data_IF_884029447907
#
_entry.id   IF_884029447907
#
_cell.length_a   1.000
_cell.length_b   1.000
_cell.length_c   1.000
_cell.angle_alpha   90.00
_cell.angle_beta   90.00
_cell.angle_gamma   90.00
#
_symmetry.space_group_name_H-M   'P 1'
#
loop_
_entity.id
_entity.type
_entity.pdbx_description
1 polymer ?
#
# COMPACT_ATOMS: atom_id res chain seq x y z
N UNK A 1 -8.08 15.68 -23.92
CA UNK A 1 -8.95 14.79 -23.36
C UNK A 1 -10.48 15.38 -23.29
N UNK A 2 -11.43 15.41 -23.02
CA UNK A 2 -12.76 15.99 -23.07
C UNK A 2 -12.85 16.18 -21.79
N UNK A 3 -13.36 17.62 -21.19
CA UNK A 3 -13.39 17.90 -19.69
C UNK A 3 -15.00 17.74 -19.09
N UNK A 4 -15.50 17.22 -19.49
CA UNK A 4 -17.29 16.68 -19.60
C UNK A 4 -17.46 15.52 -18.39
N UNK A 5 -16.08 14.97 -18.36
CA UNK A 5 -16.50 13.31 -17.37
C UNK A 5 -15.77 13.95 -16.06
N UNK A 6 -16.01 13.12 -15.54
CA UNK A 6 -15.12 12.78 -13.72
C UNK A 6 -13.75 11.81 -14.32
N UNK A 7 -12.74 13.06 -13.38
CA UNK A 7 -11.83 11.97 -13.35
C UNK A 7 -11.01 12.01 -11.83
N UNK A 8 -11.05 10.60 -11.33
CA UNK A 8 -10.24 10.36 -9.63
C UNK A 8 -9.17 11.21 -9.79
N UNK A 9 -9.26 11.94 -8.73
CA UNK A 9 -7.88 13.21 -8.46
C UNK A 9 -7.00 12.43 -7.99
N UNK A 10 -6.87 10.83 -7.57
CA UNK A 10 -6.51 9.89 -6.94
C UNK A 10 -5.40 9.77 -8.28
N UNK A 11 -5.93 9.82 -9.23
CA UNK A 11 -5.18 9.51 -10.80
C UNK A 11 -4.29 10.70 -11.39
N UNK A 12 -5.14 11.59 -11.33
CA UNK A 12 -5.45 12.81 -12.01
C UNK A 12 -4.01 13.36 -11.21
N UNK A 13 -3.42 13.37 -9.42
CA UNK A 13 -3.23 14.46 -8.57
C UNK A 13 -2.52 13.79 -8.27
N UNK A 14 -2.24 12.63 -7.76
CA UNK A 14 -1.58 12.11 -6.27
C UNK A 14 -0.76 11.23 -6.75
N UNK A 15 -1.32 10.53 -7.59
CA UNK A 15 -0.45 8.68 -7.41
C UNK A 15 0.14 9.43 -8.42
N UNK A 16 2.12 8.32 -9.03
CA UNK A 16 2.82 8.43 -9.05
C UNK A 16 2.17 7.67 -10.55
N UNK A 17 2.83 7.91 -12.00
CA UNK A 17 3.07 7.28 -13.40
C UNK A 17 2.97 5.64 -12.87
N UNK A 18 3.89 5.04 -12.12
CA UNK A 18 4.21 4.15 -11.79
C UNK A 18 2.87 3.14 -11.51
N UNK A 19 2.48 3.63 -10.35
CA UNK A 19 1.37 3.27 -9.95
C UNK A 19 0.39 3.06 -10.44
N UNK A 20 -0.03 3.75 -11.41
CA UNK A 20 -1.07 3.93 -12.48
C UNK A 20 -0.83 2.93 -13.27
N UNK A 21 0.53 2.64 -13.48
CA UNK A 21 0.44 1.74 -14.29
C UNK A 21 0.15 -0.13 -14.24
N UNK A 22 0.67 0.16 -12.88
CA UNK A 22 0.25 -1.44 -12.53
C UNK A 22 -1.23 -1.50 -11.87
N UNK A 23 -2.31 -0.76 -12.09
CA UNK A 23 -3.46 -0.92 -11.93
C UNK A 23 -3.97 0.00 -13.35
N UNK A 24 -3.15 -0.15 -14.42
CA UNK A 24 -3.98 -0.21 -15.79
C UNK A 24 -4.53 -1.21 -16.45
N UNK A 25 -5.33 -1.22 -17.56
CA UNK A 25 -5.33 -2.27 -18.28
C UNK A 25 -4.65 -2.98 -19.22
N UNK A 26 -3.74 -2.17 -19.50
CA UNK A 26 -2.26 -2.66 -20.42
C UNK A 26 -1.77 -3.91 -19.22
N UNK A 27 -1.07 -3.59 -18.06
CA UNK A 27 -1.14 -4.38 -16.71
C UNK A 27 -1.64 -5.65 -16.45
N UNK A 28 -3.24 -5.13 -16.36
CA UNK A 28 -4.30 -6.40 -16.16
C UNK A 28 -4.22 -7.61 -17.36
N UNK A 29 -4.28 -6.92 -18.85
CA UNK A 29 -4.18 -7.81 -19.75
C UNK A 29 -3.15 -8.57 -20.45
N UNK A 30 -2.36 -7.64 -20.59
CA UNK A 30 -1.04 -8.54 -20.72
C UNK A 30 -0.51 -9.18 -19.83
N UNK A 31 -0.64 -9.41 -18.43
CA UNK A 31 -0.68 -10.52 -17.37
C UNK A 31 -1.94 -11.45 -17.64
N UNK A 32 -2.86 -11.20 -18.21
CA UNK A 32 -4.16 -12.28 -18.96
C UNK A 32 -3.36 -12.87 -19.69
N UNK A 33 -2.57 -12.29 -20.70
CA UNK A 33 -1.63 -12.85 -21.76
C UNK A 33 -0.57 -14.06 -21.22
N UNK A 34 -0.11 -13.76 -20.47
CA UNK A 34 1.16 -13.92 -19.72
C UNK A 34 0.39 -15.58 -18.91
N UNK A 35 -0.70 -15.02 -18.21
CA UNK A 35 -1.17 -16.72 -17.17
C UNK A 35 -1.83 -17.78 -18.69
N UNK A 36 -2.31 -17.30 -19.59
CA UNK A 36 -3.16 -18.19 -20.46
C UNK A 36 -1.96 -18.81 -21.79
N UNK A 37 -0.55 -18.39 -21.69
CA UNK A 37 0.64 -18.89 -21.82
C UNK A 37 1.31 -19.78 -21.10
N UNK A 38 1.73 -19.59 -19.84
CA UNK A 38 1.75 -20.19 -18.38
C UNK A 38 0.67 -21.33 -18.35
N UNK A 39 -0.37 -21.03 -18.47
CA UNK A 39 -1.61 -22.51 -19.37
C UNK A 39 -0.93 -23.55 -19.65
N UNK A 40 -0.85 -22.61 -21.29
CA UNK A 40 -0.69 -24.06 -22.21
C UNK A 40 0.87 -24.29 -22.11
N UNK A 41 1.79 -23.56 -22.21
CA UNK A 41 2.78 -24.55 -21.29
C UNK A 41 2.96 -25.58 -20.67
N UNK A 42 2.35 -25.48 -19.34
CA UNK A 42 2.09 -25.95 -18.46
C UNK A 42 1.27 -27.42 -18.74
N UNK A 43 0.11 -27.74 -19.85
CA UNK A 43 -0.65 -28.23 -20.26
C UNK A 43 0.41 -29.16 -21.19
N UNK A 44 1.23 -28.75 -22.15
CA UNK A 44 1.88 -29.16 -22.91
C UNK A 44 2.81 -30.09 -21.95
N UNK A 45 3.70 -29.56 -21.29
CA UNK A 45 4.60 -30.28 -20.56
C UNK A 45 4.31 -31.18 -20.13
N UNK A 46 2.70 -31.28 -19.29
CA UNK A 46 2.06 -32.25 -18.89
C UNK A 46 1.68 -33.12 -19.69
N UNK A 47 1.98 -32.98 -20.85
CA UNK A 47 2.00 -34.04 -22.00
C UNK A 47 0.02 -34.27 -22.04
N UNK A 48 -0.75 -33.15 -21.81
CA UNK A 48 -1.95 -33.05 -22.53
C UNK A 48 -2.21 -33.88 -24.18
N UNK A 49 -2.95 -34.78 -24.03
CA UNK A 49 -3.30 -34.97 -25.82
C UNK A 49 -4.64 -34.89 -25.60
N UNK A 50 -5.02 -35.03 -27.39
CA UNK A 50 -6.04 -34.74 -27.81
C UNK A 50 -6.96 -36.26 -28.66
N UNK A 51 -7.69 -35.96 -28.84
CA UNK A 51 -8.60 -37.64 -28.90
C UNK A 51 -7.82 -38.34 -29.56
N UNK A 52 -7.17 -38.57 -30.61
CA UNK A 52 -6.22 -39.09 -31.50
C UNK A 52 -4.89 -39.63 -30.43
N UNK A 53 -4.51 -39.04 -29.22
CA UNK A 53 -3.50 -39.21 -28.51
C UNK A 53 -2.26 -38.39 -28.97
N UNK A 54 -2.65 -38.00 -29.65
CA UNK A 54 -1.44 -36.81 -30.22
C UNK A 54 -1.14 -35.79 -29.53
N UNK A 55 0.11 -34.65 -29.17
CA UNK A 55 0.25 -33.80 -28.67
C UNK A 55 -1.01 -32.65 -28.78
N UNK A 56 -1.50 -32.20 -27.68
CA UNK A 56 -2.93 -31.32 -28.31
C UNK A 56 -2.44 -29.75 -28.27
N UNK A 57 -1.22 -29.34 -27.45
CA UNK A 57 -0.38 -28.23 -27.18
C UNK A 57 0.93 -28.43 -28.30
N UNK A 58 0.74 -27.87 -29.80
CA UNK A 58 2.64 -27.78 -30.09
C UNK A 58 3.42 -26.44 -29.43
N UNK A 59 4.30 -26.15 -29.93
CA UNK A 59 5.44 -25.06 -29.85
C UNK A 59 5.25 -24.40 -30.74
N UNK A 60 4.41 -24.65 -32.09
CA UNK A 60 4.32 -23.19 -32.60
C UNK A 60 3.05 -22.32 -32.38
N UNK A 61 1.99 -23.26 -31.71
CA UNK A 61 1.08 -22.54 -31.17
C UNK A 61 1.44 -21.81 -30.23
N UNK A 62 2.58 -22.14 -29.21
CA UNK A 62 2.51 -21.35 -27.92
C UNK A 62 3.93 -19.95 -28.36
N UNK A 63 4.70 -20.14 -29.09
CA UNK A 63 5.15 -19.50 -30.17
C UNK A 63 4.49 -17.74 -30.71
N UNK A 64 3.35 -18.26 -31.10
CA UNK A 64 2.05 -17.45 -31.91
C UNK A 64 1.39 -16.67 -30.74
N UNK A 65 1.25 -17.28 -29.61
CA UNK A 65 0.39 -16.68 -27.94
C UNK A 65 1.54 -15.52 -27.88
N UNK A 66 2.81 -15.87 -27.79
CA UNK A 66 4.33 -15.26 -26.98
C UNK A 66 4.50 -13.99 -27.78
N UNK A 67 4.18 -13.93 -29.07
CA UNK A 67 4.39 -12.92 -30.44
C UNK A 67 3.39 -11.81 -30.08
N UNK A 68 2.52 -11.64 -29.67
CA UNK A 68 1.10 -11.30 -29.45
C UNK A 68 1.01 -10.69 -27.88
N UNK A 69 1.71 -10.73 -27.09
CA UNK A 69 1.73 -10.94 -25.58
C UNK A 69 1.28 -9.10 -25.28
N UNK A 70 1.87 -7.83 -26.30
CA UNK A 70 2.13 -6.95 -25.54
C UNK A 70 0.68 -5.80 -26.57
N UNK A 71 0.88 -6.20 -27.66
CA UNK A 71 0.18 -5.67 -28.73
C UNK A 71 -1.58 -6.15 -28.50
N UNK A 72 -2.14 -5.40 -27.61
CA UNK A 72 -3.77 -5.77 -26.96
C UNK A 72 -4.52 -5.48 -28.06
N UNK A 73 -5.50 -5.91 -29.17
CA UNK A 73 -6.40 -5.59 -29.83
C UNK A 73 -7.85 -5.22 -29.04
N UNK A 74 -7.75 -3.92 -28.02
CA UNK A 74 -8.81 -3.28 -27.36
C UNK A 74 -10.34 -3.50 -27.99
N UNK A 75 -9.93 -2.95 -29.39
CA UNK A 75 -11.30 -2.56 -30.09
C UNK A 75 -12.36 -3.75 -30.17
N UNK A 76 -11.30 -4.34 -31.03
CA UNK A 76 -11.96 -6.21 -30.80
C UNK A 76 -12.58 -6.75 -29.79
N UNK A 77 -11.98 -6.46 -28.61
CA UNK A 77 -12.16 -6.69 -27.37
C UNK A 77 -13.53 -6.19 -26.78
N UNK A 78 -13.66 -5.15 -27.23
CA UNK A 78 -14.44 -3.77 -26.60
C UNK A 78 -15.89 -4.29 -27.53
N UNK A 79 -16.42 -4.51 -28.59
CA UNK A 79 -17.02 -4.79 -29.82
C UNK A 79 -17.37 -6.43 -29.24
N UNK A 80 -16.24 -7.10 -29.35
CA UNK A 80 -17.03 -8.61 -29.07
C UNK A 80 -18.01 -8.19 -26.83
N UNK A 81 -17.45 -7.44 -26.22
CA UNK A 81 -17.92 -7.48 -24.77
C UNK A 81 -19.50 -7.42 -24.88
N UNK A 82 -19.61 -6.27 -25.85
CA UNK A 82 -21.13 -5.61 -26.28
C UNK A 82 -21.95 -6.53 -26.54
N UNK A 83 -21.68 -7.74 -27.25
CA UNK A 83 -22.35 -8.77 -28.03
C UNK A 83 -22.72 -9.88 -26.75
N UNK A 84 -21.45 -10.21 -26.03
CA UNK A 84 -21.28 -11.42 -25.38
C UNK A 84 -21.71 -11.12 -23.82
N UNK A 85 -21.67 -9.86 -23.27
CA UNK A 85 -21.07 -9.50 -21.75
C UNK A 85 -20.60 -10.24 -20.82
N UNK A 86 -19.27 -10.18 -21.24
CA UNK A 86 -18.07 -11.68 -20.69
C UNK A 86 -16.84 -10.70 -21.15
N UNK A 87 -16.04 -10.25 -20.24
CA UNK A 87 -14.91 -9.13 -20.77
C UNK A 87 -14.00 -10.60 -20.50
N UNK A 88 -13.65 -11.74 -19.78
CA UNK A 88 -12.54 -12.68 -19.90
C UNK A 88 -12.86 -13.52 -21.77
N UNK A 89 -14.02 -13.79 -21.71
CA UNK A 89 -14.37 -14.20 -23.35
C UNK A 89 -14.01 -13.10 -24.18
N UNK A 90 -14.17 -11.88 -24.07
CA UNK A 90 -14.05 -10.97 -25.07
C UNK A 90 -12.85 -11.00 -25.18
N UNK A 91 -12.14 -10.98 -24.93
CA UNK A 91 -10.39 -11.04 -24.54
C UNK A 91 -9.91 -12.67 -24.78
N UNK A 92 -10.33 -13.96 -24.72
CA UNK A 92 -10.31 -14.87 -25.53
C UNK A 92 -10.19 -14.74 -26.82
N UNK A 93 -11.74 -14.13 -27.40
CA UNK A 93 -11.88 -13.85 -29.00
C UNK A 93 -10.63 -13.08 -29.40
N UNK A 94 -10.91 -11.88 -28.69
CA UNK A 94 -9.74 -10.81 -29.93
C UNK A 94 -7.96 -11.57 -29.96
N UNK A 95 -7.37 -12.34 -28.52
CA UNK A 95 -6.15 -12.91 -28.78
C UNK A 95 -6.40 -14.03 -29.76
N UNK A 96 -7.44 -14.96 -29.73
CA UNK A 96 -7.59 -15.88 -30.76
C UNK A 96 -7.54 -15.21 -32.19
N UNK A 97 -8.03 -14.07 -32.62
CA UNK A 97 -8.05 -13.30 -33.90
C UNK A 97 -6.76 -12.89 -34.48
N UNK A 98 -5.43 -12.59 -33.25
CA UNK A 98 -4.55 -12.69 -33.70
C UNK A 98 -3.66 -13.97 -33.31
N UNK A 99 -3.54 -14.60 -32.98
CA UNK A 99 -3.34 -16.04 -32.46
C UNK A 99 -4.03 -17.04 -33.59
N UNK A 100 -4.59 -17.27 -34.65
CA UNK A 100 -5.48 -18.41 -35.17
C UNK A 100 -5.25 -19.64 -35.17
N UNK A 101 -3.61 -20.12 -34.88
CA UNK A 101 -3.14 -21.61 -34.69
C UNK A 101 -3.62 -21.85 -32.90
N UNK A 102 -2.90 -20.73 -32.06
CA UNK A 102 -3.44 -21.24 -30.92
C UNK A 102 -5.03 -20.78 -30.61
N UNK A 103 -6.04 -20.69 -31.28
CA UNK A 103 -7.03 -19.95 -30.78
C UNK A 103 -7.91 -21.09 -30.23
N UNK A 104 -7.31 -22.39 -30.54
CA UNK A 104 -8.31 -23.69 -30.12
C UNK A 104 -8.09 -24.16 -28.44
N UNK A 105 -6.39 -23.13 -27.93
CA UNK A 105 -5.88 -23.39 -26.52
C UNK A 105 -6.16 -22.58 -25.80
N UNK A 106 -6.63 -21.49 -26.49
CA UNK A 106 -6.41 -20.27 -24.88
C UNK A 106 -7.77 -20.39 -24.32
N UNK A 107 -7.13 -20.50 -23.04
CA UNK A 107 -8.00 -20.44 -21.94
C UNK A 107 -8.93 -22.10 -21.96
N UNK A 108 -7.43 -22.59 -22.27
CA UNK A 108 -8.41 -24.57 -21.71
C UNK A 108 -8.53 -25.00 -20.77
N UNK A 109 -9.61 -25.34 -20.47
CA UNK A 109 -9.59 -25.93 -18.66
C UNK A 109 -9.99 -24.81 -17.83
N UNK A 110 -10.00 -24.12 -18.03
CA UNK A 110 -9.85 -22.31 -17.05
C UNK A 110 -11.35 -21.81 -16.99
N UNK A 111 -11.48 -21.32 -16.34
CA UNK A 111 -12.79 -20.72 -15.46
C UNK A 111 -12.29 -18.51 -15.13
N UNK A 112 -12.96 -18.19 -15.38
CA UNK A 112 -12.79 -16.68 -15.86
C UNK A 112 -12.02 -16.08 -14.29
N UNK A 113 -12.09 -16.75 -13.28
CA UNK A 113 -11.07 -16.55 -12.30
C UNK A 113 -9.68 -16.62 -12.54
N UNK A 114 -9.22 -17.46 -13.02
CA UNK A 114 -7.87 -18.31 -13.36
C UNK A 114 -7.05 -16.62 -13.71
N UNK A 115 -7.56 -16.00 -14.63
CA UNK A 115 -6.87 -15.00 -15.24
C UNK A 115 -7.31 -13.22 -14.42
N UNK A 116 -8.45 -13.56 -13.69
CA UNK A 116 -9.09 -13.09 -12.85
C UNK A 116 -8.02 -12.32 -11.75
N UNK A 117 -8.28 -13.56 -10.86
CA UNK A 117 -7.97 -13.31 -9.31
C UNK A 117 -5.92 -14.07 -9.41
N UNK A 118 -5.85 -14.63 -10.48
CA UNK A 118 -4.03 -14.50 -10.49
C UNK A 118 -3.38 -13.33 -10.58
N UNK A 119 -3.94 -11.95 -11.77
CA UNK A 119 -3.74 -11.17 -12.12
C UNK A 119 -4.12 -10.09 -11.06
N UNK A 120 -4.63 -10.29 -10.09
CA UNK A 120 -4.99 -8.87 -9.23
C UNK A 120 -3.89 -9.72 -8.00
N UNK A 121 -3.72 -10.58 -7.88
CA UNK A 121 -2.47 -11.20 -6.66
C UNK A 121 -0.84 -10.85 -7.46
N UNK A 122 -1.16 -11.07 -8.14
CA UNK A 122 0.37 -10.02 -9.10
C UNK A 122 0.11 -8.93 -9.12
N UNK A 123 -0.89 -8.74 -9.44
CA UNK A 123 -0.76 -6.24 -9.64
C UNK A 123 -0.75 -6.26 -8.23
N UNK A 124 -1.41 -7.07 -6.94
CA UNK A 124 -1.06 -6.17 -5.40
C UNK A 124 0.45 -6.40 -5.09
N UNK A 125 0.80 -7.44 -5.63
CA UNK A 125 2.45 -7.80 -5.21
C UNK A 125 3.35 -7.12 -5.86
N UNK A 126 3.36 -6.69 -6.70
CA UNK A 126 3.83 -5.61 -7.53
C UNK A 126 3.49 -4.07 -7.06
N UNK A 127 2.35 -3.67 -6.96
CA UNK A 127 1.76 -2.30 -6.20
C UNK A 127 2.85 -2.69 -4.72
N UNK A 128 2.14 -3.74 -3.84
CA UNK A 128 3.21 -3.60 -2.54
C UNK A 128 4.76 -3.55 -2.57
N UNK A 129 5.32 -4.14 -3.73
CA UNK A 129 6.79 -3.75 -4.06
C UNK A 129 7.35 -2.61 -4.36
N UNK A 130 6.26 -1.85 -4.72
CA UNK A 130 6.38 -0.08 -5.09
C UNK A 130 6.58 0.41 -4.10
N UNK A 131 5.25 0.55 -3.00
CA UNK A 131 5.21 1.08 -1.76
C UNK A 131 6.50 0.52 -1.13
N UNK A 132 6.88 -0.35 -0.83
CA UNK A 132 8.13 -0.84 -0.37
C UNK A 132 9.37 0.21 -0.55
N UNK A 133 9.66 0.16 -1.19
CA UNK A 133 10.72 1.43 -2.51
C UNK A 133 10.66 2.71 -1.48
N UNK A 134 9.30 3.22 -2.01
CA UNK A 134 9.06 4.52 -1.60
C UNK A 134 8.95 4.54 0.39
N UNK A 135 8.02 2.85 1.17
CA UNK A 135 8.41 3.33 2.25
C UNK A 135 10.28 3.68 2.63
N UNK A 136 10.85 2.78 1.96
CA UNK A 136 12.30 2.68 2.40
C UNK A 136 13.17 4.34 2.06
N UNK A 137 12.38 4.42 1.34
CA UNK A 137 13.45 6.08 1.03
C UNK A 137 12.66 7.17 2.01
N UNK A 138 11.77 6.85 2.86
CA UNK A 138 11.08 8.00 3.25
C UNK A 138 11.79 7.64 4.57
N UNK A 139 11.92 5.78 5.22
CA UNK A 139 12.68 5.88 6.39
C UNK A 139 14.21 6.13 6.10
N UNK A 140 14.82 6.44 5.24
CA UNK A 140 15.96 6.68 4.88
C UNK A 140 16.14 8.51 4.75
N UNK A 141 15.84 9.14 4.83
CA UNK A 141 15.28 10.65 4.71
C UNK A 141 15.37 10.91 6.51
N UNK A 142 14.25 10.32 7.04
CA UNK A 142 13.89 10.65 7.95
C UNK A 142 15.24 9.95 9.31
N UNK A 143 16.40 9.23 8.67
CA UNK A 143 17.38 8.82 9.45
C UNK A 143 18.23 10.12 9.14
N UNK A 144 18.18 10.29 7.87
CA UNK A 144 19.21 11.78 7.66
C UNK A 144 18.97 12.72 8.51
N UNK A 145 17.95 12.82 8.58
CA UNK A 145 16.92 14.23 9.03
C UNK A 145 17.76 13.87 11.19
N UNK A 146 17.05 13.06 11.79
CA UNK A 146 17.45 12.16 12.74
C UNK A 146 18.72 12.23 13.43
N UNK A 147 19.94 12.08 12.49
CA UNK A 147 21.12 11.98 12.91
C UNK A 147 21.91 13.04 12.78
N UNK A 148 20.90 14.15 11.41
CA UNK A 148 21.13 16.09 11.75
C UNK A 148 21.08 16.88 12.57
N UNK A 149 19.92 16.02 13.44
CA UNK A 149 19.56 17.27 14.25
C UNK A 149 19.40 16.44 15.78
N UNK A 150 20.31 14.93 16.08
CA UNK A 150 20.46 14.60 16.93
C UNK A 150 20.77 15.46 18.58
N UNK A 151 21.55 16.12 18.18
CA UNK A 151 22.07 17.24 19.33
C UNK A 151 21.45 18.09 19.74
N UNK A 152 20.35 18.50 18.86
CA UNK A 152 19.39 19.63 19.27
C UNK A 152 18.60 19.67 19.98
N UNK A 153 18.83 20.03 21.47
CA UNK A 153 17.66 19.89 21.96
C UNK A 153 16.38 20.98 22.34
N UNK A 154 15.11 20.37 22.54
CA UNK A 154 14.12 20.61 22.52
C UNK A 154 13.28 20.17 23.69
N UNK A 155 12.12 21.03 23.26
CA UNK A 155 10.86 20.37 24.54
C UNK A 155 9.81 18.99 24.13
N UNK A 156 10.19 18.51 25.34
CA UNK A 156 9.33 17.35 24.67
C UNK A 156 7.63 17.46 25.69
N UNK A 157 6.75 17.26 24.60
CA UNK A 157 5.17 17.25 25.01
C UNK A 157 4.67 16.08 25.52
N UNK A 158 3.81 16.09 26.64
CA UNK A 158 3.37 15.08 26.81
C UNK A 158 1.59 15.76 26.85
N UNK A 159 0.79 15.06 26.42
CA UNK A 159 -0.69 15.99 27.22
C UNK A 159 -0.95 17.21 26.06
N UNK A 160 0.25 17.40 25.16
CA UNK A 160 0.55 18.69 24.59
C UNK A 160 0.91 19.61 25.76
N UNK A 161 1.61 19.33 26.89
CA UNK A 161 2.35 20.35 28.00
C UNK A 161 3.71 20.10 28.06
N UNK A 162 4.40 21.24 28.21
CA UNK A 162 6.08 21.00 28.69
C UNK A 162 5.91 20.15 29.34
N UNK A 163 6.88 18.67 28.86
CA UNK A 163 7.48 17.89 30.18
C UNK A 163 8.81 17.80 30.43
N UNK A 164 10.05 17.16 29.43
CA UNK A 164 11.12 17.51 30.09
C UNK A 164 12.02 17.31 28.53
N UNK A 165 13.32 17.56 28.78
CA UNK A 165 14.28 17.79 27.36
C UNK A 165 14.30 16.52 26.60
N UNK A 166 14.46 17.06 25.24
CA UNK A 166 14.35 15.66 24.21
C UNK A 166 15.42 16.23 23.18
N UNK A 167 15.22 15.63 22.05
CA UNK A 167 16.17 16.58 20.53
C UNK A 167 15.05 16.14 19.55
N UNK A 168 15.13 17.08 18.99
CA UNK A 168 14.88 17.15 17.50
C UNK A 168 15.36 15.48 16.77
N UNK A 169 16.18 15.59 16.54
CA UNK A 169 16.49 14.23 16.05
C UNK A 169 15.81 12.81 16.88
N UNK A 170 15.63 12.79 18.04
CA UNK A 170 14.85 11.67 18.40
C UNK A 170 13.55 11.61 18.16
N UNK A 171 13.01 12.81 18.09
CA UNK A 171 11.28 12.78 17.61
C UNK A 171 11.63 12.32 16.89
N UNK A 172 12.09 12.69 16.13
CA UNK A 172 12.01 12.06 14.27
C UNK A 172 12.26 10.43 14.51
N UNK A 173 12.81 10.02 15.27
CA UNK A 173 13.69 8.56 15.64
C UNK A 173 11.87 7.74 15.92
N UNK A 174 10.72 8.36 16.52
CA UNK A 174 9.65 7.96 16.83
C UNK A 174 9.11 7.67 15.82
N UNK A 175 8.39 8.28 14.85
CA UNK A 175 8.15 8.74 13.70
C UNK A 175 8.79 7.35 12.56
N UNK A 176 10.06 7.36 12.53
CA UNK A 176 10.54 6.27 11.99
C UNK A 176 10.61 4.48 12.43
N UNK A 177 10.18 4.22 13.32
CA UNK A 177 9.78 3.35 14.57
C UNK A 177 8.63 2.87 14.21
N UNK A 178 7.67 3.94 13.67
CA UNK A 178 6.06 3.48 13.32
C UNK A 178 6.20 3.02 11.80
N UNK A 179 6.87 3.71 10.84
CA UNK A 179 7.30 2.76 9.84
C UNK A 179 8.32 1.97 9.92
N UNK A 180 8.81 1.18 10.61
CA UNK A 180 9.84 0.26 10.68
C UNK A 180 8.73 -0.75 10.80
N UNK A 181 7.88 -0.94 11.68
CA UNK A 181 6.68 -1.52 11.61
C UNK A 181 5.63 -1.85 10.91
N UNK A 182 5.53 -1.12 10.11
CA UNK A 182 4.74 -0.75 8.74
C UNK A 182 5.54 -1.75 7.77
N UNK A 183 6.91 -1.08 7.65
CA UNK A 183 7.93 -1.97 6.86
C UNK A 183 8.31 -3.83 7.36
N UNK A 184 8.01 -4.06 8.32
CA UNK A 184 7.78 -5.27 8.97
C UNK A 184 6.96 -6.40 8.20
N UNK A 185 5.45 -5.86 8.42
CA UNK A 185 4.35 -5.77 8.22
C UNK A 185 4.15 -6.04 6.46
N UNK A 186 4.63 -4.92 5.87
CA UNK A 186 4.42 -4.89 4.10
C UNK A 186 5.25 -6.15 3.91
N UNK A 187 7.12 -5.74 4.22
CA UNK A 187 7.18 -7.49 3.60
C UNK A 187 6.95 -8.81 4.08
N UNK A 188 6.58 -9.20 5.19
CA UNK A 188 5.75 -10.13 5.79
C UNK A 188 4.50 -10.53 4.63
N UNK A 189 3.57 -8.91 4.48
CA UNK A 189 2.07 -9.63 3.32
C UNK A 189 3.11 -10.03 2.27
N UNK A 190 4.25 -9.23 1.78
CA UNK A 190 4.41 -9.40 0.21
C UNK A 190 5.12 -11.32 0.19
N UNK A 191 6.01 -11.57 1.08
CA UNK A 191 6.42 -12.85 1.23
C UNK A 191 5.30 -14.07 1.42
N UNK A 192 3.96 -13.32 2.00
CA UNK A 192 3.10 -14.57 1.89
C UNK A 192 1.84 -14.51 1.26
N UNK A 193 2.31 -13.76 -0.40
CA UNK A 193 1.62 -13.89 -1.59
C UNK A 193 1.48 -15.05 -2.29
N UNK A 194 0.59 -15.33 -2.61
CA UNK A 194 0.42 -17.13 -3.23
C UNK A 194 -1.13 -17.06 -4.49
N UNK A 195 -0.54 -17.23 -5.77
CA UNK A 195 -1.35 -16.93 -6.43
C UNK A 195 -3.15 -18.55 -5.98
N UNK A 196 -4.22 -18.11 -6.89
CA UNK A 196 -5.12 -18.54 -6.95
C UNK A 196 -4.48 -20.20 -7.82
N UNK A 197 -3.74 -20.57 -8.80
CA UNK A 197 -3.62 -20.87 -9.80
C UNK A 197 -4.92 -21.81 -10.43
N UNK A 198 -5.07 -22.78 -10.78
CA UNK A 198 -5.67 -23.51 -11.69
C UNK A 198 -7.13 -24.22 -11.13
N UNK A 199 -7.75 -23.58 -10.57
CA UNK A 199 -8.69 -24.29 -9.56
C UNK A 199 -10.20 -24.35 -10.08
N UNK A 200 -10.61 -24.20 -10.95
CA UNK A 200 -11.80 -24.63 -11.91
C UNK A 200 -12.91 -24.29 -11.04
N UNK A 201 -14.44 -24.13 -11.41
CA UNK A 201 -15.43 -23.90 -11.36
C UNK A 201 -15.40 -23.41 -9.89
N UNK A 202 -15.31 -24.75 -9.20
CA UNK A 202 -15.64 -24.94 -7.89
C UNK A 202 -14.45 -24.80 -6.87
N UNK A 203 -13.09 -25.13 -7.23
CA UNK A 203 -12.24 -24.45 -6.75
C UNK A 203 -11.46 -26.82 -6.30
N UNK A 204 -12.57 -27.60 -7.33
CA UNK A 204 -12.08 -28.86 -7.35
C UNK A 204 -11.32 -29.55 -7.96
N UNK A 205 -10.55 -28.65 -9.41
CA UNK A 205 -9.86 -28.80 -10.57
C UNK A 205 -10.48 -30.04 -11.92
N UNK A 206 -11.80 -30.10 -11.66
CA UNK A 206 -12.81 -31.10 -12.30
C UNK A 206 -12.23 -31.00 -13.66
N UNK A 207 -12.65 -29.82 -14.36
CA UNK A 207 -12.48 -30.04 -15.73
C UNK A 207 -10.94 -29.93 -16.51
N UNK A 208 -9.72 -30.18 -15.36
CA UNK A 208 -8.60 -30.35 -15.68
C UNK A 208 -8.79 -31.56 -15.75
N UNK A 209 -8.96 -32.50 -14.54
CA UNK A 209 -9.10 -33.70 -14.55
C UNK A 209 -9.58 -34.78 -15.52
N UNK A 210 -10.94 -34.30 -16.20
CA UNK A 210 -11.53 -34.35 -17.02
C UNK A 210 -10.41 -34.61 -18.33
N UNK A 211 -9.56 -33.54 -18.57
CA UNK A 211 -8.83 -33.03 -19.30
C UNK A 211 -7.67 -33.92 -19.51
N UNK A 212 -7.14 -34.43 -18.17
CA UNK A 212 -6.05 -35.80 -18.13
C UNK A 212 -6.82 -36.89 -17.69
N UNK A 213 -7.91 -37.76 -18.43
CA UNK A 213 -8.33 -38.59 -18.47
C UNK A 213 -8.41 -39.49 -16.77
N UNK A 214 -8.59 -38.73 -15.72
CA UNK A 214 -8.87 -39.04 -14.56
C UNK A 214 -7.12 -38.98 -13.62
N UNK A 215 -6.27 -38.70 -14.75
CA UNK A 215 -4.59 -38.67 -14.08
C UNK A 215 -4.26 -37.31 -12.53
N UNK A 216 -5.23 -37.74 -11.42
CA UNK A 216 -4.85 -36.85 -10.59
C UNK A 216 -3.51 -36.24 -10.15
N UNK A 217 -2.51 -37.33 -10.35
CA UNK A 217 -0.68 -36.38 -10.01
C UNK A 217 -0.24 -36.11 -10.88
N UNK A 218 -0.68 -35.95 -11.97
CA UNK A 218 -0.72 -34.83 -13.62
C UNK A 218 -0.86 -33.45 -12.72
N UNK A 219 -2.46 -33.87 -13.18
CA UNK A 219 -3.31 -32.54 -12.20
C UNK A 219 -2.78 -31.66 -11.06
N UNK A 220 -2.06 -32.24 -10.12
CA UNK A 220 -1.44 -31.75 -8.78
C UNK A 220 -0.57 -31.33 -9.58
N UNK A 221 0.21 -31.48 -10.44
CA UNK A 221 1.30 -30.36 -10.88
C UNK A 221 1.31 -29.09 -11.34
N UNK A 222 -0.24 -28.89 -11.80
CA UNK A 222 -0.47 -27.62 -12.74
C UNK A 222 -0.16 -26.42 -11.58
N UNK A 223 -0.75 -26.26 -10.65
CA UNK A 223 -0.64 -25.00 -9.78
C UNK A 223 0.67 -24.71 -9.13
N UNK A 224 1.70 -25.79 -9.20
CA UNK A 224 3.35 -25.77 -8.71
C UNK A 224 3.61 -25.21 -10.25
N UNK A 225 3.32 -25.99 -11.31
CA UNK A 225 4.24 -25.06 -12.56
C UNK A 225 3.67 -23.81 -12.87
N UNK A 226 2.22 -23.37 -12.87
CA UNK A 226 1.87 -22.07 -13.32
C UNK A 226 2.92 -20.88 -12.19
N UNK A 227 2.84 -21.67 -10.83
CA UNK A 227 3.39 -20.49 -9.61
C UNK A 227 4.86 -20.21 -10.60
N UNK A 228 5.53 -21.35 -10.27
CA UNK A 228 7.04 -21.14 -10.70
C UNK A 228 7.10 -20.27 -11.98
N UNK A 229 5.91 -20.50 -13.15
CA UNK A 229 6.07 -19.57 -14.84
C UNK A 229 5.96 -18.37 -13.82
N UNK A 230 4.69 -18.06 -13.01
CA UNK A 230 4.59 -16.73 -12.79
C UNK A 230 5.57 -15.67 -11.62
N UNK A 231 6.62 -16.80 -11.25
CA UNK A 231 7.61 -16.29 -10.24
C UNK A 231 6.94 -16.10 -9.11
N UNK A 232 6.05 -16.97 -8.39
CA UNK A 232 5.28 -17.31 -7.59
C UNK A 232 6.14 -18.56 -6.55
N UNK A 233 6.23 -18.85 -5.19
CA UNK A 233 6.36 -19.85 -4.47
C UNK A 233 5.29 -21.28 -4.37
N UNK A 234 4.05 -20.24 -4.64
CA UNK A 234 3.21 -21.97 -4.64
C UNK A 234 2.19 -20.91 -4.77
N UNK A 235 0.88 -21.51 -4.97
CA UNK A 235 -0.79 -21.78 -4.77
C UNK A 235 -1.18 -21.93 -3.72
N UNK A 236 -2.58 -21.07 -3.25
CA UNK A 236 -3.06 -21.97 -2.44
C UNK A 236 -3.80 -22.84 -2.65
N UNK A 237 -3.62 -23.90 -1.76
CA UNK A 237 -4.03 -25.51 -1.59
C UNK A 237 -5.40 -25.46 -1.50
N UNK A 238 -6.37 -24.70 -1.32
CA UNK A 238 -7.48 -25.13 -0.52
C UNK A 238 -8.02 -23.51 -1.58
N UNK A 239 -9.35 -23.81 -1.80
CA UNK A 239 -10.09 -22.47 -2.56
C UNK A 239 -11.46 -22.94 -3.01
N UNK A 240 -12.24 -22.00 -3.43
CA UNK A 240 -13.11 -22.31 -3.97
C UNK A 240 -13.09 -21.78 -5.05
N UNK A 241 -13.86 -21.05 -6.11
CA UNK A 241 -13.65 -20.72 -7.44
C UNK A 241 -12.66 -19.40 -7.46
N UNK A 242 -12.64 -18.73 -6.44
CA UNK A 242 -11.12 -17.59 -6.13
C UNK A 242 -10.36 -17.65 -4.89
N UNK A 243 -9.64 -17.10 -4.89
CA UNK A 243 -8.60 -17.04 -3.51
C UNK A 243 -9.86 -16.39 -2.20
N UNK A 244 -9.52 -16.42 -1.41
CA UNK A 244 -10.06 -16.15 -0.33
C UNK A 244 -9.98 -14.65 -0.24
N UNK A 245 -11.54 -13.80 -0.46
CA UNK A 245 -10.92 -12.20 -0.37
C UNK A 245 -10.70 -11.85 1.23
N UNK A 246 -10.14 -12.52 1.91
CA UNK A 246 -9.58 -12.02 3.48
C UNK A 246 -8.21 -11.57 3.02
N UNK A 247 -7.61 -12.25 1.97
CA UNK A 247 -6.52 -11.95 1.53
C UNK A 247 -6.56 -10.06 1.29
N UNK A 248 -7.32 -9.71 0.16
CA UNK A 248 -7.52 -8.70 -0.05
C UNK A 248 -7.55 -7.95 0.94
N UNK A 249 -8.29 -7.83 2.03
CA UNK A 249 -8.51 -7.43 3.28
C UNK A 249 -7.33 -7.36 4.24
N UNK A 250 -5.95 -8.55 4.41
CA UNK A 250 -4.58 -8.19 4.72
C UNK A 250 -4.14 -7.48 4.53
N UNK A 251 -3.92 -7.02 2.72
CA UNK A 251 -3.39 -6.06 2.05
C UNK A 251 -3.71 -4.53 2.59
N UNK A 252 -4.99 -4.45 2.20
CA UNK A 252 -5.17 -3.10 2.59
C UNK A 252 -5.15 -2.67 4.04
N UNK A 253 -5.65 -3.81 4.77
CA UNK A 253 -5.20 -3.52 6.35
C UNK A 253 -3.61 -3.12 6.76
N UNK A 254 -2.67 -3.67 5.89
CA UNK A 254 -1.37 -3.25 5.88
C UNK A 254 -0.99 -1.97 5.17
N UNK A 255 -1.79 -1.93 4.10
CA UNK A 255 -1.76 0.18 3.66
C UNK A 255 -2.27 0.81 4.92
N UNK A 256 -3.53 0.49 5.64
CA UNK A 256 -3.90 1.23 6.78
C UNK A 256 -3.02 1.35 7.95
N UNK A 257 -2.50 0.82 8.24
CA UNK A 257 -1.24 0.58 8.74
C UNK A 257 -0.20 1.58 8.53
N UNK A 258 0.40 1.75 7.57
CA UNK A 258 0.98 3.58 6.64
C UNK A 258 0.46 4.37 6.72
N UNK A 259 -1.06 4.19 6.23
CA UNK A 259 -1.86 5.62 6.45
C UNK A 259 -1.57 6.24 7.90
N UNK A 260 -1.80 5.03 8.99
CA UNK A 260 -2.08 6.00 10.35
C UNK A 260 -0.93 6.34 10.51
N UNK A 261 0.64 5.73 9.96
CA UNK A 261 2.02 6.94 10.57
C UNK A 261 2.35 7.70 9.91
N UNK A 262 1.56 7.69 8.64
CA UNK A 262 1.79 9.20 8.09
C UNK A 262 0.81 9.78 8.03
N UNK A 263 -0.62 10.02 8.90
CA UNK A 263 -0.84 10.83 9.42
C UNK A 263 -0.71 11.02 10.68
N UNK A 264 -0.25 10.58 11.72
CA UNK A 264 0.09 11.08 12.95
C UNK A 264 1.54 11.33 12.24
N UNK A 265 2.41 11.62 11.43
CA UNK A 265 3.42 12.44 11.53
C UNK A 265 3.24 13.90 11.14
N UNK A 266 2.23 14.09 10.03
CA UNK A 266 1.43 14.76 9.40
C UNK A 266 0.88 15.98 10.73
N UNK A 267 0.19 14.99 11.83
CA UNK A 267 -0.56 16.10 12.52
C UNK A 267 1.29 16.74 13.71
N UNK A 268 1.94 16.14 13.93
CA UNK A 268 3.45 16.61 14.56
C UNK A 268 3.81 17.60 13.96
N UNK A 269 3.50 17.51 12.34
CA UNK A 269 4.69 18.19 11.65
C UNK A 269 3.65 19.88 11.74
N UNK A 270 2.20 19.67 11.48
CA UNK A 270 1.07 20.26 11.51
C UNK A 270 1.18 21.36 12.77
N UNK A 271 1.46 20.62 14.04
CA UNK A 271 1.77 21.50 15.64
C UNK A 271 3.29 22.18 15.70
N UNK A 272 4.04 21.62 15.13
CA UNK A 272 5.74 22.19 14.90
C UNK A 272 5.51 23.08 14.25
N UNK A 273 4.69 23.13 13.42
CA UNK A 273 5.01 24.42 12.78
C UNK A 273 4.02 25.70 13.03
N UNK A 274 2.86 25.00 13.65
CA UNK A 274 2.31 26.16 14.80
C UNK A 274 2.72 26.68 15.35
N UNK A 275 3.84 25.95 16.37
CA UNK A 275 5.17 26.26 17.19
C UNK A 275 6.07 27.26 16.35
N UNK A 276 6.18 27.52 15.32
CA UNK A 276 7.19 27.47 13.94
C UNK A 276 8.25 27.49 15.06
N UNK A 277 8.67 26.13 14.97
CA UNK A 277 10.02 25.47 15.32
C UNK A 277 10.22 24.88 13.93
N UNK A 278 9.07 23.81 13.29
CA UNK A 278 9.63 22.94 12.53
C UNK A 278 9.01 23.49 11.58
N UNK A 279 9.54 23.89 10.01
CA UNK A 279 7.81 23.85 9.23
C UNK A 279 8.45 22.81 8.22
N UNK A 280 7.30 23.00 7.15
CA UNK A 280 7.57 21.65 5.94
C UNK A 280 7.54 22.58 4.91
N UNK A 281 8.46 22.38 3.54
CA UNK A 281 9.11 23.02 2.63
C UNK A 281 8.48 23.67 1.76
N UNK A 282 8.02 25.43 1.93
CA UNK A 282 7.53 25.86 0.99
C UNK A 282 8.22 26.99 -0.66
N UNK A 283 8.14 26.44 -1.20
CA UNK A 283 8.37 27.13 -3.33
C UNK A 283 8.94 28.50 -2.58
N UNK A 284 9.50 28.66 -3.79
CA UNK A 284 9.78 29.92 -3.86
C UNK A 284 8.56 31.15 -4.32
N UNK A 285 7.88 30.41 -5.55
CA UNK A 285 6.74 31.08 -6.23
C UNK A 285 4.85 30.69 -5.19
N UNK A 286 5.17 29.97 -4.35
CA UNK A 286 3.92 29.03 -3.59
C UNK A 286 3.27 30.04 -2.88
N UNK A 287 2.32 29.98 -2.96
CA UNK A 287 1.09 30.88 -2.39
C UNK A 287 0.52 30.18 -1.27
N UNK A 288 0.78 30.47 -0.22
CA UNK A 288 -0.32 29.95 1.27
C UNK A 288 -1.27 30.01 1.39
N UNK A 289 -1.49 31.26 1.08
CA UNK A 289 -3.05 31.78 1.59
C UNK A 289 -3.16 32.93 0.15
N UNK A 290 -4.75 32.55 0.12
CA UNK A 290 -4.95 33.67 -1.00
C UNK A 290 -5.90 35.41 -0.04
N UNK A 291 -5.85 35.41 1.00
CA UNK A 291 -5.98 36.41 1.59
C UNK A 291 -4.83 37.22 2.30
N UNK A 292 -3.97 36.11 3.01
CA UNK A 292 -2.72 36.59 3.93
C UNK A 292 -1.49 36.19 3.03
N UNK A 293 -0.84 36.90 2.38
CA UNK A 293 0.13 36.78 1.52
C UNK A 293 1.38 36.08 2.52
N UNK A 294 1.53 36.53 3.36
CA UNK A 294 2.48 35.51 5.02
C UNK A 294 2.49 35.05 5.32
N UNK A 295 0.99 34.15 4.84
CA UNK A 295 0.85 33.31 5.88
C UNK A 295 1.23 31.61 4.68
N UNK A 296 1.65 31.29 5.53
CA UNK A 296 2.57 29.13 5.44
C UNK A 296 1.41 27.97 5.96
N UNK A 297 0.70 27.94 5.02
CA UNK A 297 -0.40 26.60 5.57
C UNK A 297 0.55 25.36 5.27
N UNK A 298 0.78 24.48 6.05
CA UNK A 298 1.23 23.17 6.08
C UNK A 298 0.17 22.51 5.24
N UNK A 299 0.06 22.52 4.19
CA UNK A 299 -0.57 22.11 3.18
C UNK A 299 -0.21 20.58 2.69
N UNK A 300 0.81 20.15 2.70
CA UNK A 300 1.40 19.09 2.59
C UNK A 300 1.19 17.82 3.42
N UNK A 301 0.87 18.68 4.52
CA UNK A 301 0.90 17.67 5.58
C UNK A 301 -0.73 17.45 6.19
N UNK A 302 -0.98 18.46 5.66
CA UNK A 302 -2.88 18.26 5.94
C UNK A 302 -3.10 17.47 4.64
N UNK A 303 -3.01 17.49 3.39
CA UNK A 303 -3.08 16.41 2.34
C UNK A 303 -2.56 15.21 2.69
N UNK A 304 -1.26 14.80 3.57
CA UNK A 304 -1.02 13.57 3.91
C UNK A 304 -2.26 13.15 4.74
N UNK A 305 -2.62 13.98 5.41
CA UNK A 305 -3.90 13.58 6.91
C UNK A 305 -4.87 12.97 6.09
N UNK A 306 -5.74 13.72 5.13
CA UNK A 306 -6.86 13.35 4.38
C UNK A 306 -6.97 12.80 3.38
N UNK A 307 -5.54 12.34 2.63
CA UNK A 307 -5.51 10.93 1.91
C UNK A 307 -5.18 9.89 2.86
N UNK A 308 -5.04 10.40 3.96
CA UNK A 308 -4.30 8.99 5.08
C UNK A 308 -6.05 8.56 5.80
N UNK A 309 -7.28 9.57 5.94
CA UNK A 309 -8.26 9.03 6.15
C UNK A 309 -9.07 8.24 5.28
N UNK A 310 -9.20 8.65 4.15
CA UNK A 310 -9.84 8.14 3.25
C UNK A 310 -8.87 6.49 2.95
N UNK A 311 -7.65 5.96 3.11
CA UNK A 311 -6.99 4.71 2.78
C UNK A 311 -7.33 4.17 4.45
N UNK A 312 -7.70 4.68 5.44
CA UNK A 312 -7.97 3.76 6.63
C UNK A 312 -9.54 3.57 6.46
N UNK A 313 -10.41 4.43 6.10
CA UNK A 313 -11.62 3.89 5.77
C UNK A 313 -12.27 2.92 4.63
N UNK A 314 -11.61 3.15 3.35
CA UNK A 314 -11.86 2.17 2.56
C UNK A 314 -10.82 0.72 3.09
N UNK A 315 -10.23 0.51 3.72
CA UNK A 315 -9.61 -0.62 3.92
C UNK A 315 -11.32 -1.73 4.91
N UNK A 316 -12.20 -0.91 5.36
CA UNK A 316 -13.63 -1.62 6.10
C UNK A 316 -14.05 -2.44 4.14
N UNK A 317 -13.63 -2.06 3.60
CA UNK A 317 -14.20 -2.44 2.17
C UNK A 317 -14.12 -3.66 2.05
N UNK A 318 -12.64 -4.48 1.56
CA UNK A 318 -12.56 -5.46 1.70
C UNK A 318 -12.94 -6.90 2.98
N UNK A 319 -12.52 -6.11 3.94
CA UNK A 319 -13.38 -6.46 4.77
C UNK A 319 -14.61 -7.05 5.60
N UNK A 320 -15.29 -6.34 4.58
CA UNK A 320 -16.58 -6.71 4.50
C UNK A 320 -16.99 -7.64 3.63
N UNK A 321 -16.37 -7.12 2.49
CA UNK A 321 -16.61 -7.83 1.30
C UNK A 321 -15.92 -9.50 1.72
N UNK A 322 -15.19 -10.19 2.39
CA UNK A 322 -14.53 -11.24 2.50
C UNK A 322 -15.74 -11.83 3.84
N UNK A 323 -16.21 -10.80 4.26
CA UNK A 323 -17.46 -11.28 5.41
C UNK A 323 -18.43 -12.04 4.78
N UNK A 324 -18.99 -11.43 3.83
CA UNK A 324 -19.95 -12.09 3.39
C UNK A 324 -20.17 -12.96 1.52
N UNK A 325 -18.98 -13.50 1.65
CA UNK A 325 -18.68 -13.95 0.56
C UNK A 325 -19.64 -15.93 0.75
N UNK A 326 -20.21 -16.13 -0.30
CA UNK A 326 -21.18 -17.54 -0.14
C UNK A 326 -20.44 -18.94 -1.22
N UNK A 327 -20.41 -19.72 -0.08
CA UNK A 327 -19.72 -20.98 -0.53
C UNK A 327 -18.71 -20.81 -1.27
N UNK A 328 -18.72 -21.28 -2.79
CA UNK A 328 -17.44 -21.63 -3.59
C UNK A 328 -17.15 -20.68 -4.41
N UNK A 329 -18.36 -19.74 -4.65
CA UNK A 329 -18.38 -17.91 -5.17
C UNK A 329 -19.94 -17.15 -4.92
N UNK A 330 -19.68 -15.64 -4.42
CA UNK A 330 -20.42 -15.37 -5.31
C UNK A 330 -19.87 -13.59 -6.08
N UNK A 331 -20.47 -12.82 -6.87
CA UNK A 331 -20.12 -11.67 -7.39
C UNK A 331 -20.22 -10.52 -7.01
N UNK A 332 -20.74 -10.14 -5.36
CA UNK A 332 -20.71 -8.92 -4.60
C UNK A 332 -19.25 -8.05 -4.55
N UNK A 333 -18.47 -9.41 -4.83
CA UNK A 333 -16.88 -8.74 -4.69
C UNK A 333 -16.16 -8.02 -5.63
N UNK A 334 -16.74 -8.32 -7.18
CA UNK A 334 -16.53 -7.76 -8.07
C UNK A 334 -16.27 -6.62 -8.18
N UNK A 335 -17.26 -5.87 -8.43
CA UNK A 335 -17.28 -4.13 -8.22
C UNK A 335 -16.68 -3.23 -7.15
N UNK A 336 -16.72 -4.17 -6.12
CA UNK A 336 -16.16 -3.31 -4.69
C UNK A 336 -14.62 -3.08 -5.13
N UNK A 337 -14.44 -4.19 -5.09
CA UNK A 337 -12.33 -4.57 -5.13
C UNK A 337 -11.97 -3.82 -6.29
N UNK A 338 -12.45 -3.73 -7.70
CA UNK A 338 -12.12 -2.85 -8.49
C UNK A 338 -11.44 -1.45 -8.27
N UNK A 339 -13.26 -1.40 -7.18
CA UNK A 339 -12.57 0.17 -6.94
C UNK A 339 -11.46 0.31 -5.76
N UNK A 340 -11.93 -0.37 -4.58
CA UNK A 340 -11.23 -0.13 -3.58
C UNK A 340 -10.01 -0.65 -3.09
N UNK A 341 -9.66 -1.13 -3.41
CA UNK A 341 -8.02 -1.73 -3.95
C UNK A 341 -7.26 -1.04 -4.79
N UNK A 342 -7.54 -0.58 -6.16
CA UNK A 342 -6.94 -0.17 -6.76
C UNK A 342 -6.48 1.47 -5.52
N UNK A 343 -7.66 1.89 -5.51
CA UNK A 343 -7.92 3.50 -5.18
C UNK A 343 -7.02 3.49 -3.25
N UNK A 344 -7.26 2.49 -2.69
CA UNK A 344 -5.85 2.17 -1.75
C UNK A 344 -4.53 2.69 -1.93
N UNK A 345 -4.26 1.95 -2.92
CA UNK A 345 -2.85 1.75 -3.58
C UNK A 345 -2.41 3.16 -4.25
N UNK A 346 -3.52 3.89 -4.83
CA UNK A 346 -3.08 5.37 -5.78
C UNK A 346 -2.84 6.52 -4.30
N UNK A 347 -4.03 6.38 -3.49
CA UNK A 347 -3.62 6.98 -2.39
C UNK A 347 -2.58 7.12 -1.30
N UNK A 348 -1.80 5.59 -0.88
CA UNK A 348 -1.09 5.21 0.01
C UNK A 348 0.56 5.87 -1.24
N UNK A 349 0.41 5.94 -2.33
CA UNK A 349 1.80 5.91 -3.28
C UNK A 349 1.74 7.67 -3.16
N UNK A 350 0.49 8.37 -3.61
CA UNK A 350 0.77 9.75 -3.01
C UNK A 350 1.02 9.88 -1.67
N UNK A 351 0.77 9.29 -0.82
CA UNK A 351 1.11 9.40 0.77
C UNK A 351 2.86 9.41 0.89
N UNK A 352 2.73 8.89 -0.13
CA UNK A 352 4.15 8.33 0.88
C UNK A 352 5.44 9.54 -0.11
N UNK A 353 5.10 10.17 -1.92
CA UNK A 353 5.48 10.86 -2.08
C UNK A 353 5.49 12.03 -1.53
N UNK A 354 4.65 12.30 -1.00
CA UNK A 354 4.22 13.57 -0.12
C UNK A 354 5.30 13.53 1.17
N UNK A 355 5.08 12.70 1.62
CA UNK A 355 6.17 12.26 3.34
C UNK A 355 7.32 12.15 2.85
N UNK A 356 8.00 12.10 1.31
CA UNK A 356 9.73 11.80 1.60
C UNK A 356 9.98 13.41 0.86
N UNK A 357 8.98 14.03 0.22
CA UNK A 357 8.96 15.67 0.25
C UNK A 357 8.97 16.52 0.85
N UNK A 358 7.81 15.90 1.66
CA UNK A 358 8.22 16.70 3.28
C UNK A 358 9.33 16.87 4.63
N UNK A 359 9.75 15.62 4.56
CA UNK A 359 11.01 15.37 5.21
C UNK A 359 12.34 15.75 4.48
N UNK A 360 12.33 15.73 3.18
CA UNK A 360 13.62 16.15 2.47
C UNK A 360 13.57 17.57 2.33
N UNK A 361 12.57 18.59 3.00
CA UNK A 361 12.59 19.80 3.01
C UNK A 361 12.21 20.61 4.12
N UNK A 362 12.27 19.68 5.09
CA UNK A 362 12.15 19.80 6.69
C UNK A 362 12.92 21.14 6.93
N UNK A 363 12.20 22.10 7.60
CA UNK A 363 13.16 23.63 7.76
C UNK A 363 13.39 23.70 9.52
N UNK A 364 14.18 23.59 9.97
CA UNK A 364 14.35 23.68 11.26
C UNK A 364 14.69 25.35 12.39
N UNK A 365 13.94 25.82 12.92
CA UNK A 365 14.33 27.46 13.40
C UNK A 365 14.52 26.98 15.02
N UNK A 366 15.97 26.78 14.92
CA UNK A 366 16.58 26.65 16.44
C UNK A 366 16.78 27.08 17.04
N UNK A 367 16.77 28.69 16.97
CA UNK A 367 16.78 29.71 17.36
C UNK A 367 15.18 30.02 18.36
N UNK A 368 13.97 29.72 17.37
CA UNK A 368 12.56 29.48 18.01
C UNK A 368 12.35 28.53 19.04
N UNK A 369 13.16 27.34 18.78
CA UNK A 369 13.55 26.14 19.56
C UNK A 369 14.41 26.69 21.20
N UNK A 370 15.10 26.72 21.26
CA UNK A 370 16.03 27.02 21.85
C UNK A 370 15.23 28.14 22.91
N UNK A 371 14.16 29.48 22.34
CA UNK A 371 13.65 30.13 22.43
C UNK A 371 12.77 29.87 23.84
N UNK A 372 11.82 28.37 23.22
CA UNK A 372 10.74 27.70 24.03
C UNK A 372 11.38 27.05 25.32
N UNK A 373 12.29 26.24 24.56
CA UNK A 373 13.49 25.23 25.83
C UNK A 373 13.64 26.15 26.61
N UNK A 374 14.44 27.31 26.85
CA UNK A 374 14.59 28.05 27.66
C UNK A 374 13.44 28.83 29.10
N UNK A 375 12.16 29.20 28.22
CA UNK A 375 11.59 29.52 29.12
C UNK A 375 10.91 28.35 30.08
N UNK A 376 10.96 27.52 30.18
CA UNK A 376 10.57 26.09 30.64
C UNK A 376 11.35 25.33 31.18
N UNK A 377 12.75 25.26 31.04
CA UNK A 377 13.94 24.88 31.86
C UNK A 377 13.86 24.92 32.85
N UNK A 378 13.42 26.15 34.12
CA UNK A 378 13.12 26.28 35.19
C UNK A 378 12.25 25.38 35.69
N UNK A 379 11.49 25.40 35.15
CA UNK A 379 9.80 24.59 35.68
C UNK A 379 10.40 22.72 35.67
N UNK A 380 11.07 22.62 34.36
CA UNK A 380 11.79 20.54 33.96
C UNK A 380 12.76 20.53 35.20
N UNK A 381 13.77 21.63 35.65
CA UNK A 381 14.82 21.60 36.56
C UNK A 381 14.58 21.44 38.20
N UNK A 382 13.10 21.22 38.15
CA UNK A 382 12.74 21.08 39.51
C UNK A 382 12.51 19.67 39.85
N UNK A 383 12.25 18.36 38.70
CA UNK A 383 12.34 17.07 39.06
C UNK A 383 14.16 16.48 39.54
N UNK A 384 15.14 17.45 38.63
CA UNK A 384 16.36 17.18 39.18
C UNK A 384 16.92 17.95 40.55
N UNK A 385 16.38 18.62 40.60
CA UNK A 385 15.94 18.98 42.09
C UNK A 385 15.77 18.29 43.62
N UNK A 386 14.72 17.79 42.94
CA UNK A 386 14.42 16.55 44.03
C UNK A 386 14.66 15.76 44.02
N UNK A 387 15.32 14.95 42.35
CA UNK A 387 16.07 14.02 42.70
C UNK A 387 17.58 14.53 43.68
N UNK A 388 18.13 15.31 43.70
CA UNK A 388 19.48 15.48 44.20
C UNK A 388 18.69 15.42 45.67
N UNK A 389 17.76 16.26 46.19
CA UNK A 389 17.77 16.79 47.74
C UNK A 389 17.70 14.99 47.94
N UNK A 390 16.46 14.39 47.08
CA UNK A 390 16.36 13.23 47.75
C UNK A 390 17.73 11.79 48.24
N UNK A 391 19.01 12.19 47.48
CA UNK A 391 20.19 11.68 47.25
C UNK A 391 21.09 12.27 48.59
N UNK A 392 20.34 13.24 49.16
CA UNK A 392 20.90 14.58 50.23
C UNK A 392 20.38 13.64 51.59
N UNK A 393 19.60 12.68 51.57
CA UNK A 393 18.69 12.13 52.92
C UNK A 393 17.08 13.11 52.80
N UNK A 394 16.66 14.02 51.67
CA UNK A 394 15.19 14.29 51.67
C UNK A 394 13.83 12.89 51.84
N UNK A 395 13.04 13.71 52.72
CA UNK A 395 11.73 12.75 52.08
C UNK A 395 10.89 13.23 50.50
N UNK A 396 10.83 12.24 49.69
CA UNK A 396 10.55 12.47 48.36
C UNK A 396 9.11 12.90 48.66
N UNK A 397 8.62 12.51 49.36
CA UNK A 397 6.93 13.09 49.30
C UNK A 397 6.08 14.73 49.74
N UNK A 398 7.70 14.90 51.13
CA UNK A 398 7.37 16.28 51.64
C UNK A 398 8.27 17.17 50.62
N UNK A 399 9.15 16.97 49.70
CA UNK A 399 10.06 17.62 48.76
C UNK A 399 8.95 17.56 47.60
N UNK A 400 8.49 16.67 46.97
CA UNK A 400 7.42 16.71 45.72
C UNK A 400 6.06 17.94 46.30
N UNK A 401 5.54 18.06 47.06
CA UNK A 401 4.39 18.89 47.49
C UNK A 401 5.27 20.27 47.88
N UNK A 402 6.16 20.47 48.20
CA UNK A 402 7.11 21.79 48.72
C UNK A 402 7.46 21.97 46.71
N UNK A 403 8.06 21.66 46.47
CA UNK A 403 7.98 22.13 44.81
C UNK A 403 7.03 22.16 44.01
N UNK A 404 5.50 21.42 44.21
CA UNK A 404 4.09 21.60 44.11
C UNK A 404 3.85 22.76 44.29
N UNK A 405 4.13 23.17 45.25
CA UNK A 405 3.41 24.64 46.02
C UNK A 405 3.89 25.91 45.25
N UNK A 406 5.47 25.73 45.51
CA UNK A 406 6.42 26.75 44.57
C UNK A 406 6.52 26.89 42.89
N UNK A 407 6.20 25.84 42.36
CA UNK A 407 6.16 25.94 41.00
C UNK A 407 4.50 26.48 40.37
N UNK A 408 3.32 26.26 41.66
CA UNK A 408 2.18 26.69 41.50
C UNK A 408 1.95 28.30 41.31
N UNK A 409 2.85 28.87 41.92
CA UNK A 409 2.62 30.26 42.50
C UNK A 409 3.26 31.33 41.64
N UNK A 410 4.88 30.27 41.27
CA UNK A 410 5.78 31.03 39.85
C UNK A 410 5.04 30.63 37.91
N UNK A 411 4.59 29.20 38.39
CA UNK A 411 4.07 29.49 36.85
C UNK A 411 2.67 30.38 36.71
N UNK A 412 2.04 30.78 38.08
CA UNK A 412 0.75 31.68 38.35
C UNK A 412 1.26 33.25 37.87
N UNK A 413 2.51 33.40 38.26
CA UNK A 413 3.38 34.87 37.93
C UNK A 413 3.65 34.86 36.69
N UNK A 414 4.58 33.62 35.88
CA UNK A 414 4.39 34.04 34.42
C UNK A 414 3.45 33.77 33.77
N UNK A 415 2.36 33.69 34.23
CA UNK A 415 0.91 33.55 33.11
C UNK A 415 0.19 35.29 33.14
N UNK A 416 0.69 35.56 34.36
CA UNK A 416 0.32 37.19 34.49
C UNK A 416 1.08 38.22 34.37
N UNK A 417 2.17 38.21 33.66
CA UNK A 417 3.48 39.11 33.54
C UNK A 417 4.04 38.70 32.40
#
# INVERSE_FOLDING_TARGET
MSRDKYVSPLSERYASKEMQYIFSPDMKFKTWRKLWIALAETEKELGLKDADGNPRITDEQIEELKSHVEDINYDVAREREKLVRHDVMSHVYAYGQQCPKAAGIIHLGATSCYVGDNTDVIIMTEAMKLVRTKLINVINELAKFADTYKDLPTLAFTHFQPAQPTTVGKRATLWMQELLLDLADLEYMIGQQKLLGCKGTTGTQASFLELFEGDHETVKKIDGKIAEKMGFAACYPVSGQTYSRKVDARVLNVLSGIAMSAHKFSNDIRLLQHLKEVEEPFEKNQIGSSAMAYKRNPMRSERIASLSDYVMADALNPAIVASTQWFERTLDDSANKRISVPEAFLAIDGILDLYLNVVDGLVVYDKVIYQHFMKEIPFMATENIMMDAVKRGGNPQELHEKIREYSMIAGEQVKKY
#
